data_IF_505489469133
#
_entry.id   IF_505489469133
#
_cell.length_a   1.000
_cell.length_b   1.000
_cell.length_c   1.000
_cell.angle_alpha   90.00
_cell.angle_beta   90.00
_cell.angle_gamma   90.00
#
_symmetry.space_group_name_H-M   'P 1'
#
loop_
_entity.id
_entity.type
_entity.pdbx_description
1 polymer ?
#
# COMPACT_ATOMS: atom_id res chain seq x y z
N UNK A 1 -4.83 -3.20 14.49
CA UNK A 1 -4.36 -1.68 14.43
C UNK A 1 -2.38 -1.68 13.75
N UNK A 2 -1.59 -3.09 14.43
CA UNK A 2 -0.33 -3.04 13.27
C UNK A 2 -0.35 -3.77 11.70
N UNK A 3 -1.32 -4.42 12.06
CA UNK A 3 -1.73 -4.75 10.40
C UNK A 3 -1.90 -4.10 9.12
N UNK A 4 -3.12 -3.15 9.81
CA UNK A 4 -3.43 -2.38 8.97
C UNK A 4 -2.32 -1.31 8.75
N UNK A 5 -1.46 -0.72 9.84
CA UNK A 5 -0.31 0.15 9.20
C UNK A 5 0.60 -0.41 8.46
N UNK A 6 0.76 -1.85 8.80
CA UNK A 6 1.62 -2.75 7.76
C UNK A 6 1.25 -3.29 6.61
N UNK A 7 0.00 -3.15 6.35
CA UNK A 7 -0.79 -2.62 4.84
C UNK A 7 -0.35 -1.83 4.40
N UNK A 8 -1.22 -0.86 5.19
CA UNK A 8 -0.86 0.64 4.89
C UNK A 8 1.29 0.71 3.88
N UNK A 9 1.45 0.40 4.58
CA UNK A 9 3.44 0.62 4.64
C UNK A 9 3.89 -0.45 3.59
N UNK A 10 3.19 -1.27 3.26
CA UNK A 10 3.47 -2.47 1.97
C UNK A 10 2.83 -1.53 0.95
N UNK A 11 1.32 -1.18 0.76
CA UNK A 11 0.95 -0.27 -0.21
C UNK A 11 1.87 0.86 -0.68
N UNK A 12 2.43 1.53 0.49
CA UNK A 12 3.09 2.62 0.10
C UNK A 12 4.53 2.55 -0.68
N UNK A 13 4.73 1.39 -0.21
CA UNK A 13 6.01 0.77 -0.67
C UNK A 13 5.98 0.75 -1.73
N UNK A 14 4.45 0.10 -2.79
CA UNK A 14 4.54 0.08 -4.07
C UNK A 14 3.74 1.22 -4.64
N UNK A 15 3.28 1.91 -4.42
CA UNK A 15 3.16 3.01 -5.33
C UNK A 15 4.20 3.75 -6.33
N UNK A 16 3.81 3.43 -7.51
CA UNK A 16 4.97 4.12 -8.38
C UNK A 16 4.46 5.72 -9.08
N UNK A 17 5.68 6.77 -8.38
CA UNK A 17 5.35 7.67 -8.28
C UNK A 17 6.06 8.80 -7.67
N UNK A 18 7.32 8.03 -7.48
CA UNK A 18 8.80 9.43 -7.27
C UNK A 18 9.08 10.32 -8.75
N UNK A 19 8.86 11.69 -8.77
CA UNK A 19 9.55 12.08 -9.65
C UNK A 19 9.54 13.60 -9.81
N UNK A 20 8.54 14.10 -9.59
CA UNK A 20 8.37 15.64 -10.46
C UNK A 20 9.13 16.13 -11.62
N UNK A 21 8.59 16.72 -12.40
CA UNK A 21 9.34 17.62 -14.02
C UNK A 21 9.49 19.03 -13.06
N UNK A 22 10.82 19.69 -13.68
CA UNK A 22 11.21 20.79 -13.73
C UNK A 22 11.97 21.41 -12.20
N UNK A 23 13.37 22.01 -12.48
CA UNK A 23 14.07 22.55 -11.80
C UNK A 23 14.21 22.38 -9.98
N UNK A 24 15.46 21.21 -10.44
CA UNK A 24 16.66 21.71 -9.26
C UNK A 24 17.36 20.51 -9.78
N UNK A 25 18.76 20.67 -9.21
CA UNK A 25 20.16 19.21 -9.96
C UNK A 25 19.65 18.00 -9.58
N UNK A 26 18.43 17.26 -9.44
CA UNK A 26 17.90 15.80 -8.83
C UNK A 26 18.59 15.58 -10.11
N UNK A 27 19.15 14.14 -10.05
CA UNK A 27 19.47 13.15 -10.89
C UNK A 27 18.10 12.39 -11.49
N UNK A 28 17.38 12.52 -12.91
CA UNK A 28 16.48 11.69 -13.37
C UNK A 28 16.51 10.20 -12.62
N UNK A 29 14.96 9.90 -12.71
CA UNK A 29 15.00 8.35 -12.37
C UNK A 29 15.23 7.43 -13.35
N UNK A 30 15.82 5.95 -12.72
CA UNK A 30 16.58 5.53 -14.20
C UNK A 30 15.42 5.43 -15.21
N UNK A 31 15.80 5.00 -16.29
CA UNK A 31 14.68 5.33 -17.26
C UNK A 31 13.93 3.93 -17.55
N UNK A 32 12.98 3.61 -17.68
CA UNK A 32 12.03 2.48 -17.76
C UNK A 32 12.59 1.07 -18.57
N UNK A 33 12.97 0.34 -18.63
CA UNK A 33 12.98 -0.87 -18.95
C UNK A 33 12.22 -0.70 -20.25
N UNK A 34 12.71 -0.96 -21.45
CA UNK A 34 11.90 -0.62 -23.22
C UNK A 34 11.79 -1.74 -23.51
N UNK A 35 13.34 -3.41 -23.25
CA UNK A 35 13.00 -3.64 -24.29
C UNK A 35 13.48 -4.10 -25.62
N UNK A 36 12.43 -4.90 -26.42
CA UNK A 36 12.33 -4.12 -27.40
C UNK A 36 11.29 -3.20 -27.95
N UNK A 37 10.78 -2.47 -27.26
CA UNK A 37 9.78 -1.72 -28.09
C UNK A 37 10.31 -0.38 -28.75
N UNK A 38 9.47 0.49 -29.85
CA UNK A 38 9.67 1.31 -30.46
C UNK A 38 10.38 2.67 -29.40
N UNK A 39 10.86 3.24 -30.39
CA UNK A 39 11.45 4.69 -29.52
C UNK A 39 10.27 5.55 -29.31
N UNK A 40 9.30 5.20 -30.14
CA UNK A 40 7.58 5.99 -29.07
C UNK A 40 6.73 5.43 -28.34
N UNK A 41 6.87 4.36 -27.93
CA UNK A 41 6.64 3.42 -26.76
C UNK A 41 7.29 3.09 -25.74
N UNK A 42 8.74 3.55 -26.01
CA UNK A 42 9.79 3.74 -25.19
C UNK A 42 9.31 4.76 -24.24
N UNK A 43 9.40 6.22 -25.33
CA UNK A 43 8.80 7.53 -24.90
C UNK A 43 7.59 7.54 -23.89
N UNK A 44 6.25 6.64 -24.48
CA UNK A 44 5.16 6.87 -23.26
C UNK A 44 5.59 5.99 -21.79
N UNK A 45 6.53 5.07 -22.04
CA UNK A 45 6.92 4.74 -20.51
C UNK A 45 7.83 5.70 -20.05
N UNK A 46 8.35 6.49 -20.72
CA UNK A 46 9.28 7.76 -19.90
C UNK A 46 8.42 8.76 -19.49
N UNK A 47 6.91 9.49 -20.39
CA UNK A 47 6.58 10.48 -19.94
C UNK A 47 5.38 9.91 -18.75
N UNK A 48 4.96 8.33 -19.11
CA UNK A 48 4.01 7.96 -17.94
C UNK A 48 5.02 8.03 -16.65
N UNK A 49 6.57 7.36 -16.27
CA UNK A 49 7.39 7.79 -15.25
C UNK A 49 7.46 9.04 -14.74
N UNK A 50 7.66 10.41 -15.75
CA UNK A 50 7.50 11.63 -15.30
C UNK A 50 6.10 12.05 -15.18
N UNK A 51 5.01 12.09 -15.72
CA UNK A 51 3.62 12.21 -14.82
C UNK A 51 3.46 11.56 -13.61
N UNK A 52 3.21 10.25 -13.47
CA UNK A 52 3.55 9.49 -12.07
C UNK A 52 3.71 10.37 -11.20
N UNK A 53 5.14 11.00 -11.09
CA UNK A 53 5.88 11.61 -10.33
C UNK A 53 5.62 12.86 -10.04
N UNK A 54 4.34 13.66 -10.56
CA UNK A 54 3.72 14.85 -9.99
C UNK A 54 2.26 14.56 -9.24
N UNK A 55 1.92 13.28 -8.96
CA UNK A 55 0.83 12.27 -8.78
C UNK A 55 0.49 13.03 -7.29
N UNK A 56 -0.61 13.68 -7.12
CA UNK A 56 -1.03 13.91 -6.09
C UNK A 56 -2.39 13.20 -5.46
N UNK A 57 -3.09 12.30 -6.03
CA UNK A 57 -4.02 11.75 -5.73
C UNK A 57 -4.20 10.57 -6.62
N UNK A 58 -4.04 8.73 -6.19
CA UNK A 58 -4.09 8.00 -7.10
C UNK A 58 -5.03 7.16 -6.00
N UNK A 59 -5.85 5.87 -7.13
CA UNK A 59 -6.78 5.13 -6.62
C UNK A 59 -6.45 3.58 -7.42
N UNK A 60 -6.68 2.94 -7.00
CA UNK A 60 -5.80 1.51 -6.17
C UNK A 60 -7.44 0.26 -6.15
N UNK A 61 -7.62 -0.51 -6.98
CA UNK A 61 -8.29 -1.46 -6.85
C UNK A 61 -7.73 -2.65 -6.64
N UNK A 62 -7.83 -3.52 -6.25
CA UNK A 62 -6.88 -4.96 -5.77
C UNK A 62 -8.08 -5.59 -5.67
N UNK A 63 -7.99 -6.80 -5.73
CA UNK A 63 -8.51 -8.07 -6.05
C UNK A 63 -7.01 -9.33 -5.58
N UNK A 64 -7.59 -10.23 -4.68
CA UNK A 64 -6.73 -11.27 -4.24
C UNK A 64 -7.80 -12.59 -4.08
N UNK A 65 -7.29 -13.64 -4.71
CA UNK A 65 -7.68 -14.80 -4.65
C UNK A 65 -7.02 -15.54 -4.23
N UNK A 66 -6.75 -16.39 -2.60
CA UNK A 66 -5.99 -17.32 -2.34
C UNK A 66 -6.92 -18.13 -2.06
N UNK A 67 -5.63 -20.01 -2.52
CA UNK A 67 -5.85 -20.99 -2.28
C UNK A 67 -5.09 -21.10 -1.41
N UNK A 68 -5.88 -21.84 -0.03
CA UNK A 68 -4.70 -22.50 1.16
C UNK A 68 -4.72 -24.09 0.95
N UNK A 69 -3.90 -25.40 1.03
CA UNK A 69 -3.96 -26.76 0.84
C UNK A 69 -3.03 -26.69 2.18
N UNK A 70 -3.86 -28.50 2.32
CA UNK A 70 -2.39 -29.26 3.51
C UNK A 70 -2.06 -29.00 5.06
N UNK A 71 -3.10 -27.97 5.25
CA UNK A 71 -3.08 -27.30 6.88
C UNK A 71 -3.34 -28.77 7.44
N UNK A 72 -2.83 -29.56 8.38
CA UNK A 72 -2.95 -30.69 9.16
C UNK A 72 -4.17 -30.83 9.92
N UNK A 73 -4.62 -29.94 10.95
CA UNK A 73 -5.92 -29.78 11.49
C UNK A 73 -7.08 -29.70 10.51
N UNK A 74 -6.84 -28.92 9.37
CA UNK A 74 -8.66 -29.08 8.35
C UNK A 74 -8.43 -29.78 7.24
N UNK A 75 -7.90 -31.00 7.78
CA UNK A 75 -6.78 -31.93 6.62
C UNK A 75 -7.51 -32.52 5.17
N UNK A 76 -8.88 -31.68 4.82
CA UNK A 76 -9.76 -32.20 3.99
C UNK A 76 -10.46 -31.15 2.81
N UNK A 77 -10.26 -30.11 3.22
CA UNK A 77 -11.13 -28.80 2.78
C UNK A 77 -10.05 -27.70 1.85
N UNK A 78 -9.95 -27.22 1.08
CA UNK A 78 -9.42 -26.33 0.36
C UNK A 78 -10.31 -25.40 0.93
N UNK A 79 -9.26 -24.70 1.51
CA UNK A 79 -9.55 -23.04 2.24
C UNK A 79 -9.46 -21.96 0.94
N UNK A 80 -10.57 -21.29 0.41
CA UNK A 80 -10.62 -20.46 -0.36
C UNK A 80 -10.81 -18.60 0.31
N UNK A 81 -9.94 -18.05 0.41
CA UNK A 81 -9.71 -16.57 0.46
C UNK A 81 -9.97 -16.08 -0.51
N UNK A 82 -10.80 -14.98 -0.59
CA UNK A 82 -11.32 -13.81 -1.13
C UNK A 82 -11.09 -12.69 -0.70
N UNK A 83 -10.16 -11.39 -1.78
CA UNK A 83 -10.28 -9.94 -0.69
C UNK A 83 -10.41 -9.07 -1.72
N UNK A 84 -11.53 -8.11 -1.99
CA UNK A 84 -11.35 -7.26 -2.87
C UNK A 84 -11.58 -5.47 -1.60
N UNK A 85 -10.45 -4.88 -2.26
CA UNK A 85 -10.45 -3.49 -1.79
C UNK A 85 -10.43 -2.22 -2.49
N UNK A 86 -11.13 -1.35 -2.63
CA UNK A 86 -10.84 -0.24 -3.70
C UNK A 86 -10.44 0.99 -2.57
N UNK A 87 -9.40 2.11 -2.91
CA UNK A 87 -8.83 2.50 -2.37
C UNK A 87 -8.29 3.98 -2.72
N UNK A 88 -8.66 5.50 -2.41
CA UNK A 88 -8.10 6.27 -2.85
C UNK A 88 -7.05 6.95 -1.85
N UNK A 89 -5.95 7.36 -2.29
CA UNK A 89 -5.60 8.13 -1.58
C UNK A 89 -4.91 9.70 -2.18
N UNK A 90 -4.94 10.74 -1.12
CA UNK A 90 -4.09 12.15 -1.33
C UNK A 90 -3.20 12.05 -0.63
N UNK A 91 -2.01 12.83 -1.51
CA UNK A 91 -0.76 12.99 -0.83
C UNK A 91 -0.58 14.22 -0.78
N UNK A 92 0.33 14.85 0.27
CA UNK A 92 0.57 16.01 0.89
C UNK A 92 1.82 16.41 0.04
N UNK A 93 1.72 17.46 -1.63
CA UNK A 93 2.58 17.35 -2.93
C UNK A 93 3.97 17.99 -1.69
N UNK A 94 4.18 18.66 -0.89
CA UNK A 94 5.34 19.22 0.20
C UNK A 94 5.97 17.94 0.39
N UNK A 95 4.86 16.82 1.41
CA UNK A 95 5.34 15.73 1.58
C UNK A 95 5.85 14.84 0.53
N UNK A 96 5.33 14.36 -0.58
CA UNK A 96 5.91 14.00 -1.65
C UNK A 96 7.60 14.83 -1.99
N UNK A 97 7.83 15.49 -1.98
CA UNK A 97 9.00 16.29 -2.30
C UNK A 97 10.13 16.43 -1.09
N UNK A 98 9.90 16.05 0.20
CA UNK A 98 10.48 15.50 1.16
C UNK A 98 11.09 13.98 1.01
N UNK A 99 9.86 13.40 0.87
CA UNK A 99 10.53 11.83 0.66
C UNK A 99 11.16 11.13 -0.63
N UNK A 100 10.95 12.56 -1.65
CA UNK A 100 12.38 12.09 -2.75
C UNK A 100 13.40 12.23 -2.39
N UNK A 101 13.29 13.59 -1.72
CA UNK A 101 15.21 14.03 -1.30
C UNK A 101 15.74 13.20 -0.39
N UNK A 102 14.84 12.77 0.43
CA UNK A 102 15.56 11.26 0.97
C UNK A 102 15.39 10.39 0.53
N UNK A 103 14.99 9.63 0.01
CA UNK A 103 14.83 8.68 -0.95
C UNK A 103 16.24 8.72 -1.76
N UNK A 104 16.88 9.54 -2.27
CA UNK A 104 18.05 10.03 -3.13
C UNK A 104 18.71 10.17 -1.91
N UNK A 105 18.71 10.65 -0.63
CA UNK A 105 19.89 10.11 0.02
C UNK A 105 20.61 9.10 0.45
N UNK A 106 22.21 8.75 0.66
CA UNK A 106 22.89 8.00 1.24
C UNK A 106 22.50 7.16 2.49
N UNK A 107 22.50 5.82 2.49
CA UNK A 107 22.21 4.78 3.71
C UNK A 107 22.44 5.82 4.71
N UNK A 108 24.13 6.45 5.07
CA UNK A 108 24.95 6.66 5.72
C UNK A 108 23.72 8.02 6.53
N UNK A 109 23.19 8.85 5.65
CA UNK A 109 22.40 9.91 6.09
C UNK A 109 21.19 10.14 6.50
N UNK A 110 20.34 8.72 5.78
CA UNK A 110 19.20 8.32 6.27
C UNK A 110 19.46 7.74 7.81
N UNK A 111 20.50 6.70 8.07
CA UNK A 111 20.82 6.45 9.65
C UNK A 111 20.93 7.48 10.37
N UNK A 112 21.59 8.95 10.04
CA UNK A 112 21.68 9.94 10.82
C UNK A 112 20.76 10.90 11.33
N UNK A 113 19.60 10.75 10.16
CA UNK A 113 18.34 10.96 9.91
C UNK A 113 16.64 10.59 10.19
N UNK A 114 17.50 9.24 11.84
CA UNK A 114 16.10 8.44 12.22
C UNK A 114 15.76 9.09 12.66
N UNK A 115 15.73 10.65 13.90
CA UNK A 115 14.66 11.56 14.29
C UNK A 115 13.85 12.32 13.35
N UNK A 116 14.47 12.67 12.19
CA UNK A 116 13.83 13.65 10.86
C UNK A 116 13.19 12.37 10.41
N UNK A 117 13.15 11.20 9.88
CA UNK A 117 12.71 10.22 9.22
C UNK A 117 11.18 9.75 10.59
N UNK A 118 11.44 9.78 11.80
CA UNK A 118 10.34 9.67 12.57
C UNK A 118 9.28 10.67 12.69
N UNK A 119 9.32 11.93 12.38
CA UNK A 119 8.93 13.26 12.43
C UNK A 119 8.43 13.29 11.02
N UNK A 120 8.79 12.80 10.10
CA UNK A 120 8.31 12.53 8.64
C UNK A 120 7.28 11.73 8.38
N UNK A 121 6.93 9.98 9.36
CA UNK A 121 6.56 9.46 9.07
C UNK A 121 5.32 10.06 10.28
N UNK A 122 5.40 10.35 11.11
CA UNK A 122 3.99 11.61 11.88
C UNK A 122 3.79 12.21 10.41
N UNK A 123 4.14 13.61 10.21
CA UNK A 123 3.65 14.35 9.39
C UNK A 123 3.14 13.62 8.27
N UNK A 124 3.56 12.42 7.73
CA UNK A 124 2.94 11.98 6.49
C UNK A 124 1.58 11.41 7.16
N UNK A 125 0.82 10.93 7.66
CA UNK A 125 -0.02 10.23 8.45
C UNK A 125 -0.82 11.26 8.83
N UNK A 126 -0.57 12.68 9.11
CA UNK A 126 -0.63 13.92 9.57
C UNK A 126 -1.86 14.14 8.51
N UNK A 127 -1.13 14.41 7.36
CA UNK A 127 -1.58 15.17 6.00
C UNK A 127 -2.27 14.21 4.69
N UNK A 128 -2.05 13.01 5.36
CA UNK A 128 -2.49 11.75 5.00
C UNK A 128 -4.66 11.68 4.46
N UNK A 129 -4.77 12.10 2.99
CA UNK A 129 -6.28 11.79 3.22
C UNK A 129 -6.16 10.11 2.12
N UNK A 130 -6.83 9.36 2.89
CA UNK A 130 -7.41 7.99 2.77
C UNK A 130 -8.79 8.05 2.54
N UNK A 131 -9.59 7.13 1.69
CA UNK A 131 -10.66 6.29 1.63
C UNK A 131 -10.33 4.66 1.57
N UNK A 132 -10.97 4.34 2.02
CA UNK A 132 -10.85 2.45 2.12
C UNK A 132 -11.81 1.84 2.11
N UNK A 133 -12.44 1.38 1.26
CA UNK A 133 -13.68 0.11 0.94
C UNK A 133 -12.88 -1.34 1.55
N UNK A 134 -13.30 -1.92 2.15
CA UNK A 134 -12.38 -3.76 1.74
C UNK A 134 -13.75 -4.65 2.11
N UNK A 135 -13.72 -5.44 1.24
CA UNK A 135 -14.42 -6.47 1.56
C UNK A 135 -13.83 -8.05 1.42
N UNK A 136 -13.69 -8.79 2.37
CA UNK A 136 -13.38 -9.90 2.67
C UNK A 136 -14.08 -11.29 3.11
N UNK A 137 -14.11 -12.37 2.07
CA UNK A 137 -14.68 -13.49 2.17
C UNK A 137 -13.85 -14.52 3.34
N UNK A 138 -14.31 -15.17 4.28
CA UNK A 138 -13.68 -15.63 5.21
C UNK A 138 -14.41 -17.55 4.25
N UNK A 139 -13.27 -18.35 4.60
CA UNK A 139 -13.56 -19.89 4.43
C UNK A 139 -13.93 -20.18 5.43
N UNK A 140 -15.38 -20.92 5.55
CA UNK A 140 -16.36 -21.76 6.55
C UNK A 140 -15.34 -22.74 7.34
N UNK A 141 -14.57 -23.39 6.96
CA UNK A 141 -13.79 -24.09 7.91
C UNK A 141 -12.99 -23.01 8.97
N UNK A 142 -12.21 -22.02 8.58
CA UNK A 142 -11.94 -21.47 9.40
C UNK A 142 -13.11 -20.51 10.02
N UNK A 143 -13.97 -20.50 9.90
CA UNK A 143 -15.14 -19.72 10.95
C UNK A 143 -15.46 -21.01 11.88
N UNK A 144 -15.41 -22.30 11.29
CA UNK A 144 -15.60 -23.58 12.82
C UNK A 144 -14.35 -23.41 13.51
N UNK A 145 -13.50 -23.20 13.48
CA UNK A 145 -12.20 -23.25 14.52
C UNK A 145 -12.30 -21.81 15.22
N UNK A 146 -12.53 -20.69 14.72
CA UNK A 146 -12.70 -19.60 15.51
C UNK A 146 -13.92 -19.54 16.27
N UNK A 147 -14.65 -20.31 16.09
CA UNK A 147 -16.13 -20.15 16.93
C UNK A 147 -15.80 -21.33 17.72
N UNK A 148 -15.57 -22.41 17.34
CA UNK A 148 -15.18 -23.37 18.69
C UNK A 148 -13.67 -22.99 19.83
N UNK A 149 -12.79 -21.81 18.96
CA UNK A 149 -11.63 -21.57 20.00
C UNK A 149 -12.55 -20.07 20.78
N UNK A 150 -13.01 -18.79 20.18
CA UNK A 150 -13.05 -18.02 20.75
C UNK A 150 -14.84 -17.80 21.04
N UNK A 151 -15.19 -18.63 20.95
CA UNK A 151 -16.93 -18.40 20.88
C UNK A 151 -17.25 -16.90 20.51
N UNK A 152 -16.60 -16.77 19.03
CA UNK A 152 -17.06 -15.48 18.32
C UNK A 152 -17.89 -16.40 16.88
N UNK A 153 -18.50 -15.63 16.90
CA UNK A 153 -19.41 -15.89 15.37
C UNK A 153 -19.12 -14.76 14.28
N UNK A 154 -18.11 -15.04 13.70
CA UNK A 154 -17.68 -14.27 12.24
C UNK A 154 -18.76 -14.29 11.34
N UNK A 155 -18.86 -13.58 10.26
CA UNK A 155 -19.86 -13.82 9.27
C UNK A 155 -19.00 -14.52 7.97
N UNK A 156 -19.37 -15.09 7.05
CA UNK A 156 -18.71 -15.52 6.09
C UNK A 156 -17.76 -14.28 4.80
N UNK A 157 -18.94 -13.05 5.22
CA UNK A 157 -18.26 -12.19 4.53
C UNK A 157 -18.22 -10.65 5.53
N UNK A 158 -17.27 -10.07 5.63
CA UNK A 158 -16.88 -8.95 6.28
C UNK A 158 -16.93 -7.83 5.42
N UNK A 159 -17.36 -6.73 5.42
CA UNK A 159 -17.36 -5.15 4.59
C UNK A 159 -16.64 -4.13 5.57
N UNK A 160 -15.93 -3.39 5.29
CA UNK A 160 -15.31 -2.43 6.15
C UNK A 160 -15.08 -1.27 5.45
N UNK A 161 -15.62 -0.25 5.83
CA UNK A 161 -14.99 1.22 5.25
C UNK A 161 -13.89 2.02 6.18
N UNK A 162 -13.55 2.77 5.96
CA UNK A 162 -12.19 3.07 6.74
C UNK A 162 -11.89 4.69 5.89
N UNK A 163 -11.83 5.80 6.51
CA UNK A 163 -11.01 7.26 5.91
C UNK A 163 -10.60 7.39 7.18
N UNK A 164 -9.20 7.95 6.37
CA UNK A 164 -7.89 8.93 7.14
C UNK A 164 -8.64 10.19 6.83
N UNK A 165 -7.87 11.18 7.41
CA UNK A 165 -8.32 12.68 6.81
C UNK A 165 -7.58 13.24 8.52
N UNK A 166 -6.95 14.41 8.15
CA UNK A 166 -6.24 15.05 9.46
C UNK A 166 -5.82 14.14 10.43
N UNK A 167 -5.07 13.25 10.17
CA UNK A 167 -4.52 12.42 11.47
C UNK A 167 -5.27 11.53 12.30
N UNK A 168 -6.69 11.11 12.11
CA UNK A 168 -7.84 10.22 12.18
C UNK A 168 -8.22 9.62 11.61
N UNK A 169 -8.11 8.43 11.88
CA UNK A 169 -8.51 7.25 11.26
C UNK A 169 -10.01 6.95 11.74
N UNK A 170 -11.02 6.72 10.80
CA UNK A 170 -12.67 6.55 10.63
C UNK A 170 -13.33 5.27 10.35
N UNK A 171 -13.91 4.73 11.48
CA UNK A 171 -14.74 3.54 10.76
C UNK A 171 -15.75 3.77 10.83
N UNK A 172 -16.88 2.88 9.72
CA UNK A 172 -17.78 2.71 9.19
C UNK A 172 -18.08 1.74 10.43
N UNK A 173 -19.23 1.98 11.45
CA UNK A 173 -19.57 0.93 11.73
C UNK A 173 -21.00 1.13 11.66
N UNK A 174 -21.49 1.77 10.86
CA UNK A 174 -22.81 1.07 9.70
C UNK A 174 -22.80 0.25 9.38
N UNK A 175 -21.74 -0.08 8.75
CA UNK A 175 -21.53 -0.81 7.21
C UNK A 175 -20.81 -1.91 8.05
N UNK A 176 -20.24 -2.15 8.56
CA UNK A 176 -19.38 -3.01 9.67
C UNK A 176 -20.50 -4.17 10.29
N UNK A 177 -21.61 -3.43 10.94
CA UNK A 177 -22.54 -3.84 11.80
C UNK A 177 -24.08 -4.21 10.20
N UNK A 178 -23.47 -4.19 9.30
CA UNK A 178 -24.43 -5.21 8.11
C UNK A 178 -23.86 -6.46 8.24
N UNK A 179 -22.72 -6.93 8.24
CA UNK A 179 -21.73 -8.13 8.44
C UNK A 179 -21.77 -8.74 9.87
N UNK A 180 -22.00 -7.55 10.84
CA UNK A 180 -21.96 -8.38 11.68
C UNK A 180 -23.47 -8.43 13.06
N UNK A 181 -24.34 -9.15 13.37
CA UNK A 181 -26.19 -9.02 13.85
C UNK A 181 -25.85 -8.32 15.24
N UNK A 182 -24.69 -8.67 15.85
CA UNK A 182 -24.91 -8.56 17.29
C UNK A 182 -24.18 -6.70 17.57
N UNK A 183 -22.89 -7.06 16.47
CA UNK A 183 -22.59 -5.32 16.80
C UNK A 183 -23.60 -4.70 16.37
N UNK A 184 -24.52 -4.79 15.71
CA UNK A 184 -25.33 -3.93 15.28
C UNK A 184 -26.85 -3.79 16.51
N UNK A 185 -26.85 -5.26 17.01
CA UNK A 185 -27.76 -4.94 18.57
C UNK A 185 -27.08 -4.13 19.82
N UNK A 186 -25.82 -4.36 19.45
CA UNK A 186 -25.40 -3.74 20.79
C UNK A 186 -24.73 -2.11 20.67
N UNK A 187 -24.65 -1.66 19.39
CA UNK A 187 -24.73 -0.13 18.83
C UNK A 187 -25.92 0.29 19.33
N UNK A 188 -26.98 0.09 18.60
CA UNK A 188 -28.27 -0.31 18.70
C UNK A 188 -28.45 0.58 20.35
N UNK A 189 -28.01 -0.33 21.18
CA UNK A 189 -28.31 -0.32 22.66
C UNK A 189 -27.59 0.40 23.13
N UNK A 190 -26.45 0.84 22.54
CA UNK A 190 -25.42 2.09 23.05
C UNK A 190 -26.12 3.20 22.56
N UNK A 191 -26.86 3.38 21.32
CA UNK A 191 -27.00 4.72 20.28
C UNK A 191 -25.55 4.99 20.09
N UNK A 192 -24.66 4.40 19.55
CA UNK A 192 -23.23 4.62 18.54
C UNK A 192 -24.03 4.21 16.67
N UNK A 193 -24.06 5.15 16.40
CA UNK A 193 -24.43 5.25 14.94
C UNK A 193 -23.57 5.94 13.89
N UNK A 194 -23.45 5.25 12.87
CA UNK A 194 -21.90 6.27 11.66
C UNK A 194 -20.46 5.77 11.65
N UNK A 195 -19.99 6.96 12.02
CA UNK A 195 -18.22 6.58 11.43
C UNK A 195 -17.65 6.83 13.51
N UNK A 196 -17.01 6.05 13.75
CA UNK A 196 -16.07 6.52 15.08
C UNK A 196 -14.76 6.78 14.28
N UNK A 197 -14.48 8.08 15.10
CA UNK A 197 -13.06 8.25 15.23
C UNK A 197 -11.80 8.00 16.00
N UNK A 198 -10.92 7.36 15.41
CA UNK A 198 -9.78 7.19 16.54
C UNK A 198 -8.59 8.50 15.75
N UNK A 199 -7.65 9.11 17.08
CA UNK A 199 -6.71 9.49 16.82
C UNK A 199 -5.24 9.11 16.82
N UNK A 200 -5.37 8.58 15.09
CA UNK A 200 -4.34 8.04 14.90
C UNK A 200 -2.99 8.65 15.22
N UNK A 201 -2.97 9.61 14.80
CA UNK A 201 -1.31 10.44 14.64
C UNK A 201 -1.09 10.67 16.21
N UNK A 202 -1.82 11.02 17.13
CA UNK A 202 -1.60 11.40 18.79
C UNK A 202 -1.03 9.95 19.57
N UNK A 203 -1.50 8.53 19.02
CA UNK A 203 -1.14 7.50 19.46
C UNK A 203 0.28 7.23 18.86
N UNK A 204 0.16 7.40 17.62
CA UNK A 204 1.46 7.08 16.69
C UNK A 204 2.92 7.91 17.20
N UNK A 205 2.37 9.46 17.56
CA UNK A 205 3.23 9.99 18.42
C UNK A 205 3.46 9.83 19.68
N UNK A 206 2.58 9.33 20.43
CA UNK A 206 2.30 8.50 22.03
C UNK A 206 3.80 7.20 21.75
N UNK A 207 3.48 6.46 20.87
CA UNK A 207 4.40 5.01 20.63
C UNK A 207 5.36 5.34 20.34
N UNK A 208 6.22 6.64 19.74
CA UNK A 208 7.01 7.32 19.24
C UNK A 208 8.13 8.16 20.71
N UNK A 209 7.11 8.51 21.04
CA UNK A 209 7.49 9.09 22.47
C UNK A 209 7.97 8.45 23.91
N UNK A 210 7.09 7.75 24.04
CA UNK A 210 7.50 6.35 25.04
C UNK A 210 8.82 5.65 24.40
N UNK A 211 10.12 5.57 25.38
CA UNK A 211 10.63 4.50 25.03
C UNK A 211 10.40 3.67 24.11
N UNK A 212 10.36 3.41 22.87
CA UNK A 212 10.12 2.56 21.84
C UNK A 212 10.98 1.22 22.02
N UNK A 213 10.82 -0.02 22.37
CA UNK A 213 11.73 -1.08 21.90
C UNK A 213 12.31 -0.26 20.17
N UNK A 214 13.69 -0.76 20.57
CA UNK A 214 14.44 -0.10 18.85
C UNK A 214 13.18 -0.66 17.65
N UNK A 215 13.49 0.12 16.58
CA UNK A 215 12.40 0.24 15.96
C UNK A 215 13.10 -1.46 15.40
N UNK A 216 11.61 -2.34 15.11
CA UNK A 216 11.75 -3.85 15.36
C UNK A 216 12.30 -4.34 13.71
N UNK A 217 13.88 -5.06 14.08
CA UNK A 217 14.88 -5.12 13.37
C UNK A 217 14.45 -5.48 11.97
N UNK A 218 13.35 -6.16 11.57
CA UNK A 218 12.45 -6.37 10.99
C UNK A 218 11.94 -5.36 10.05
N UNK A 219 11.13 -4.27 10.37
CA UNK A 219 10.88 -2.98 9.38
C UNK A 219 12.07 -2.16 8.87
N UNK A 220 12.81 -2.29 10.17
CA UNK A 220 14.34 -1.32 9.46
C UNK A 220 15.21 -2.22 8.20
N UNK A 221 15.31 -3.20 8.47
CA UNK A 221 15.69 -4.17 7.73
C UNK A 221 15.16 -4.59 6.24
N UNK A 222 13.38 -4.53 6.16
CA UNK A 222 12.36 -4.18 5.00
C UNK A 222 12.26 -2.73 4.89
N UNK A 223 12.42 -1.80 5.20
CA UNK A 223 13.07 -0.29 4.57
C UNK A 223 14.37 -0.68 4.07
N UNK A 224 15.15 -1.08 4.62
CA UNK A 224 16.68 -1.01 4.09
C UNK A 224 16.71 -1.99 2.71
N UNK A 225 15.94 -3.00 2.73
CA UNK A 225 16.16 -4.26 1.79
C UNK A 225 15.31 -3.59 0.46
N UNK A 226 13.84 -2.81 0.71
CA UNK A 226 13.40 -2.11 -0.28
C UNK A 226 14.26 -0.98 -0.92
N UNK A 227 14.87 -0.03 0.04
CA UNK A 227 15.73 0.80 -0.38
C UNK A 227 16.76 0.37 -1.18
N UNK A 228 17.70 -0.68 -0.97
CA UNK A 228 18.83 -1.98 -1.34
C UNK A 228 18.50 -2.09 -3.00
N UNK A 229 17.48 -2.39 -2.88
CA UNK A 229 16.62 -3.09 -4.12
C UNK A 229 16.41 -1.87 -4.96
N UNK A 230 15.99 -0.67 -4.88
CA UNK A 230 15.16 0.53 -5.16
C UNK A 230 17.09 1.11 -5.97
N UNK A 231 17.95 0.98 -5.06
CA UNK A 231 19.41 1.44 -5.36
C UNK A 231 19.70 0.16 -6.39
N UNK A 232 19.68 -0.57 -6.09
CA UNK A 232 20.01 -2.23 -7.08
C UNK A 232 19.30 -1.89 -8.27
N UNK A 233 18.46 -1.40 -8.56
CA UNK A 233 17.20 -1.35 -9.70
C UNK A 233 17.86 -0.01 -10.25
N UNK A 234 18.00 0.64 -9.48
CA UNK A 234 18.66 2.36 -10.40
C UNK A 234 20.21 1.75 -10.45
N UNK A 235 21.26 1.08 -10.67
CA UNK A 235 22.15 0.68 -10.91
C UNK A 235 22.47 0.29 -12.25
N UNK A 236 23.12 0.60 -12.89
CA UNK A 236 23.19 0.43 -14.49
C UNK A 236 23.45 -1.25 -14.91
N UNK A 237 24.76 -1.33 -14.00
CA UNK A 237 25.03 -2.93 -14.39
C UNK A 237 24.48 -3.60 -13.98
N UNK A 238 23.24 -3.35 -12.79
CA UNK A 238 22.55 -4.67 -12.59
C UNK A 238 20.92 -4.42 -13.15
N UNK A 239 20.91 -3.19 -14.11
CA UNK A 239 19.74 -3.26 -14.81
C UNK A 239 20.39 -3.77 -16.18
N UNK A 240 21.45 -3.82 -16.97
CA UNK A 240 21.79 -4.71 -18.30
C UNK A 240 22.00 -5.92 -17.08
N UNK A 241 22.24 -6.78 -16.47
CA UNK A 241 21.79 -7.96 -15.87
C UNK A 241 20.36 -8.61 -15.84
N UNK A 242 19.40 -7.49 -15.51
CA UNK A 242 18.25 -7.67 -15.46
C UNK A 242 17.01 -7.84 -16.91
N UNK A 243 17.79 -6.93 -17.78
CA UNK A 243 17.62 -6.64 -19.04
C UNK A 243 17.18 -8.18 -20.00
N UNK A 244 17.85 -9.51 -20.04
CA UNK A 244 17.56 -9.79 -20.78
C UNK A 244 16.58 -10.86 -20.19
N UNK A 245 15.89 -10.56 -18.81
CA UNK A 245 14.93 -11.36 -18.45
C UNK A 245 13.66 -10.08 -17.90
N UNK A 246 13.71 -9.59 -18.45
CA UNK A 246 12.79 -8.27 -18.45
C UNK A 246 12.11 -8.19 -20.01
N UNK A 247 11.05 -8.60 -20.23
CA UNK A 247 10.17 -8.16 -21.62
C UNK A 247 9.38 -7.13 -21.03
N UNK A 248 8.87 -6.53 -22.31
CA UNK A 248 7.81 -4.80 -22.20
C UNK A 248 7.68 -5.23 -23.41
N UNK A 249 6.10 -5.85 -23.73
CA UNK A 249 5.00 -5.55 -24.52
C UNK A 249 4.07 -4.80 -24.70
N UNK A 250 3.71 -3.72 -25.73
CA UNK A 250 3.14 -2.57 -25.99
C UNK A 250 1.35 -4.08 -26.25
N UNK A 251 0.38 -3.61 -25.84
CA UNK A 251 -0.93 -4.35 -26.10
C UNK A 251 -1.73 -3.49 -26.47
N UNK A 252 -3.34 -3.55 -27.04
CA UNK A 252 -3.92 -2.96 -27.75
C UNK A 252 -4.18 -1.60 -26.61
N UNK A 253 -4.44 -0.35 -27.32
CA UNK A 253 -4.61 0.74 -26.34
C UNK A 253 -5.86 0.45 -25.91
N UNK A 254 -6.41 1.01 -24.92
CA UNK A 254 -7.94 1.07 -24.22
C UNK A 254 -8.65 2.14 -24.17
N UNK A 255 -9.80 2.24 -23.57
CA UNK A 255 -10.73 3.76 -22.99
C UNK A 255 -10.98 3.41 -21.83
N UNK A 256 -10.17 4.26 -21.02
CA UNK A 256 -10.73 4.38 -19.45
C UNK A 256 -11.16 6.05 -19.25
N UNK A 257 -12.38 6.29 -18.33
CA UNK A 257 -13.35 7.03 -18.45
C UNK A 257 -12.95 7.87 -19.41
N UNK A 258 -13.38 7.90 -20.74
CA UNK A 258 -13.34 8.68 -21.77
C UNK A 258 -11.63 9.08 -22.72
N UNK A 259 -10.91 8.61 -21.65
CA UNK A 259 -9.23 9.04 -22.02
C UNK A 259 -9.00 7.65 -22.86
N UNK A 260 -8.21 7.98 -23.61
CA UNK A 260 -7.38 6.65 -24.39
C UNK A 260 -5.91 5.98 -23.41
N UNK A 261 -5.92 5.11 -23.41
CA UNK A 261 -5.13 4.54 -22.55
C UNK A 261 -3.92 3.72 -23.08
N UNK A 262 -2.69 4.17 -23.04
CA UNK A 262 -1.64 2.89 -23.33
C UNK A 262 -1.29 1.72 -22.52
N UNK A 263 -1.67 0.38 -23.10
CA UNK A 263 -1.29 -0.59 -22.23
C UNK A 263 -0.30 -1.30 -22.21
N UNK A 264 0.18 -1.48 -21.75
CA UNK A 264 2.07 -2.17 -21.73
C UNK A 264 1.73 -3.32 -20.57
N UNK A 265 2.86 -4.55 -21.03
CA UNK A 265 2.95 -5.86 -20.20
C UNK A 265 4.18 -6.03 -19.93
N UNK A 266 4.72 -5.29 -18.90
CA UNK A 266 6.35 -5.90 -18.01
C UNK A 266 5.77 -8.17 -17.26
N UNK A 267 6.96 -8.50 -18.11
CA UNK A 267 7.06 -9.59 -17.36
C UNK A 267 8.60 -9.80 -16.95
N UNK A 268 8.44 -10.73 -15.84
CA UNK A 268 10.41 -10.98 -15.76
C UNK A 268 10.51 -12.77 -15.78
N UNK A 269 11.11 -13.04 -16.34
CA UNK A 269 11.55 -14.66 -16.30
C UNK A 269 12.52 -14.61 -15.38
N UNK A 270 12.58 -15.07 -14.12
CA UNK A 270 14.03 -15.29 -12.96
C UNK A 270 13.69 -17.13 -12.97
#
# INVERSE_FOLDING_TARGET
MELLAMLILSIAMWLPGAGAPEQREVPPLPPPFCGELDAADCQLLADSQELMAGVESMTMALQVDAAMRGIPELADEDLMFGMSMDMSVHLDPAFNEQMRALAMSGPEELLAAQDELAQMVVDFYDTLAMDMDMEMMLPGALLQVLEAEEDVVLPETMIYQTRMVDGYVYVNLDVLAESIPELGAEMASEGIEGWIGFDFVGQLEQQMSGAAPAPNTSTLESMQMGMAFNQMMADETIRALLDPYVTVERLADEERDGMPVAVFRTSVDL
#
